data_IF_356653359369
#
_entry.id   IF_356653359369
#
_cell.length_a   1.000
_cell.length_b   1.000
_cell.length_c   1.000
_cell.angle_alpha   90.00
_cell.angle_beta   90.00
_cell.angle_gamma   90.00
#
_symmetry.space_group_name_H-M   'P 1'
#
loop_
_entity.id
_entity.type
_entity.pdbx_description
1 polymer ?
#
# COMPACT_ATOMS: atom_id res chain seq x y z
N UNK A 1 15.67 18.58 -2.75
CA UNK A 1 14.04 18.59 -3.09
C UNK A 1 14.12 19.34 -1.83
N UNK A 2 13.43 20.90 -1.83
CA UNK A 2 12.67 21.28 -0.37
C UNK A 2 12.15 20.30 0.34
N UNK A 3 12.22 20.39 1.67
CA UNK A 3 10.67 19.53 2.71
C UNK A 3 9.95 20.05 2.84
N UNK A 4 9.44 21.29 2.15
CA UNK A 4 8.38 21.64 2.51
C UNK A 4 7.77 21.52 0.97
N UNK A 5 8.01 21.40 0.06
CA UNK A 5 7.81 21.08 -1.61
C UNK A 5 7.50 19.08 -1.46
N UNK A 6 8.30 18.47 -0.67
CA UNK A 6 7.98 17.16 -0.71
C UNK A 6 7.00 16.72 0.25
N UNK A 7 6.64 17.41 1.35
CA UNK A 7 5.23 17.30 2.32
C UNK A 7 4.51 17.74 1.41
N UNK A 8 4.12 18.66 0.70
CA UNK A 8 3.30 18.86 -0.26
C UNK A 8 3.01 17.89 -1.08
N UNK A 9 3.63 17.39 -1.82
CA UNK A 9 3.88 16.22 -2.81
C UNK A 9 3.42 14.73 -2.09
N UNK A 10 3.60 14.62 -0.94
CA UNK A 10 3.00 13.51 -0.21
C UNK A 10 1.32 13.72 -0.16
N UNK A 11 1.12 14.97 0.81
CA UNK A 11 0.13 15.44 1.25
C UNK A 11 -1.35 15.36 -0.16
N UNK A 12 -0.98 15.87 -1.14
CA UNK A 12 -1.68 15.84 -2.70
C UNK A 12 -1.49 14.16 -3.16
N UNK A 13 -0.58 13.52 -3.12
CA UNK A 13 -0.72 12.58 -3.24
C UNK A 13 -2.13 11.66 -2.14
N UNK A 14 -1.69 11.58 -0.97
CA UNK A 14 -2.57 10.89 0.17
C UNK A 14 -3.71 11.49 0.04
N UNK A 15 -4.40 12.54 -0.49
CA UNK A 15 -5.43 13.30 -0.75
C UNK A 15 -6.19 12.49 -2.13
N UNK A 16 -5.52 11.91 -2.90
CA UNK A 16 -5.68 11.30 -4.39
C UNK A 16 -6.25 9.91 -4.11
N UNK A 17 -5.12 9.32 -3.26
CA UNK A 17 -5.59 8.14 -2.80
C UNK A 17 -6.62 7.81 -2.04
N UNK A 18 -6.78 8.89 -1.22
CA UNK A 18 -8.22 8.70 0.12
C UNK A 18 -9.33 9.00 -0.42
N UNK A 19 -9.19 9.94 -1.56
CA UNK A 19 -10.48 9.99 -2.56
C UNK A 19 -11.02 9.21 -3.91
N UNK A 20 -9.67 8.24 -4.05
CA UNK A 20 -10.20 6.89 -5.15
C UNK A 20 -11.58 6.23 -4.67
N UNK A 21 -11.95 6.06 -3.14
CA UNK A 21 -12.79 5.30 -2.86
C UNK A 21 -14.15 5.84 -2.94
N UNK A 22 -14.01 7.27 -2.80
CA UNK A 22 -15.37 7.67 -2.86
C UNK A 22 -16.14 7.42 -3.96
N UNK A 23 -15.90 7.35 -5.30
CA UNK A 23 -16.80 6.89 -6.22
C UNK A 23 -17.34 5.41 -6.49
N UNK A 24 -16.66 4.57 -5.24
CA UNK A 24 -16.93 3.19 -5.57
C UNK A 24 -18.62 2.92 -5.33
N UNK A 25 -18.72 3.85 -4.35
CA UNK A 25 -20.56 3.97 -3.95
C UNK A 25 -21.37 3.87 -4.86
N UNK A 26 -20.97 4.62 -6.19
CA UNK A 26 -21.42 5.41 -7.31
C UNK A 26 -21.77 4.38 -8.60
N UNK A 27 -20.80 3.29 -8.21
CA UNK A 27 -20.53 1.69 -8.88
C UNK A 27 -21.40 0.81 -8.16
N UNK A 28 -22.71 0.85 -9.04
CA UNK A 28 -23.90 0.29 -8.59
C UNK A 28 -23.87 -1.36 -9.61
N UNK A 29 -23.79 -1.47 -10.75
CA UNK A 29 -23.93 -2.38 -11.61
C UNK A 29 -22.34 -3.43 -12.43
N UNK A 30 -21.39 -3.15 -11.47
CA UNK A 30 -19.90 -3.74 -11.76
C UNK A 30 -20.30 -4.57 -10.25
N UNK A 31 -19.39 -5.97 -10.92
CA UNK A 31 -19.11 -7.02 -9.66
C UNK A 31 -17.95 -6.17 -9.06
N UNK A 32 -17.55 -6.49 -7.64
CA UNK A 32 -16.51 -5.61 -7.27
C UNK A 32 -15.06 -5.61 -7.76
N UNK A 33 -14.86 -7.40 -8.31
CA UNK A 33 -13.51 -7.80 -8.79
C UNK A 33 -13.50 -7.23 -10.37
N UNK A 34 -14.23 -6.92 -11.34
CA UNK A 34 -14.30 -6.33 -12.34
C UNK A 34 -13.76 -4.65 -11.92
N UNK A 35 -14.83 -4.20 -11.04
CA UNK A 35 -14.18 -2.71 -10.56
C UNK A 35 -12.33 -2.89 -9.69
N UNK A 36 -12.30 -3.61 -9.25
CA UNK A 36 -11.26 -3.26 -8.82
C UNK A 36 -10.00 -3.50 -9.74
N UNK A 37 -10.33 -4.64 -10.66
CA UNK A 37 -9.32 -5.11 -11.50
C UNK A 37 -8.99 -3.84 -12.86
N UNK A 38 -9.97 -3.34 -12.91
CA UNK A 38 -10.27 -2.07 -13.85
C UNK A 38 -9.18 -1.03 -13.48
N UNK A 39 -9.32 0.01 -12.12
CA UNK A 39 -9.12 0.60 -11.30
C UNK A 39 -7.43 0.28 -11.23
N UNK A 40 -6.96 -1.48 -11.19
CA UNK A 40 -5.82 -1.49 -10.86
C UNK A 40 -5.14 -1.50 -12.12
N UNK A 41 -5.54 -1.75 -13.52
CA UNK A 41 -5.11 -1.18 -14.83
C UNK A 41 -4.68 -0.13 -14.97
N UNK A 42 -5.77 0.83 -14.46
CA UNK A 42 -5.48 2.34 -15.07
C UNK A 42 -4.74 2.80 -13.74
N UNK A 43 -4.65 2.12 -12.76
CA UNK A 43 -3.72 2.90 -11.61
C UNK A 43 -2.28 2.21 -11.84
N UNK A 44 -2.28 1.37 -11.90
CA UNK A 44 -0.88 0.20 -11.86
C UNK A 44 -0.24 0.49 -13.22
N UNK A 45 -0.75 0.40 -14.47
CA UNK A 45 -0.27 0.16 -15.81
C UNK A 45 -0.35 1.60 -16.95
N UNK A 46 -1.83 1.84 -16.87
CA UNK A 46 -1.56 3.12 -17.74
C UNK A 46 -1.02 4.27 -17.24
N UNK A 47 -1.70 4.69 -16.45
CA UNK A 47 -1.17 6.00 -15.72
C UNK A 47 0.74 6.31 -15.55
N UNK A 48 0.90 5.31 -14.86
CA UNK A 48 2.45 5.22 -14.33
C UNK A 48 3.44 4.85 -15.44
N UNK A 49 2.45 4.23 -16.95
CA UNK A 49 3.22 4.47 -18.24
C UNK A 49 2.84 5.50 -19.26
N UNK A 50 1.76 6.31 -19.18
CA UNK A 50 1.94 7.26 -19.42
C UNK A 50 2.49 8.68 -18.84
N UNK A 51 3.20 8.18 -17.68
CA UNK A 51 3.66 9.50 -17.02
C UNK A 51 5.17 8.79 -17.34
N UNK A 52 5.75 8.22 -17.97
CA UNK A 52 6.99 7.82 -18.29
C UNK A 52 7.40 8.26 -19.42
N UNK A 53 6.27 8.35 -20.34
CA UNK A 53 6.19 8.58 -21.79
C UNK A 53 6.12 10.03 -21.95
N UNK A 54 5.60 11.10 -20.65
CA UNK A 54 5.44 11.90 -20.74
C UNK A 54 7.08 12.43 -20.38
N UNK A 55 7.62 12.00 -19.21
CA UNK A 55 9.05 12.60 -19.01
C UNK A 55 9.90 11.58 -20.09
N UNK A 56 10.17 11.24 -21.16
CA UNK A 56 10.88 10.39 -22.24
C UNK A 56 10.49 9.69 -23.08
N UNK A 57 10.30 9.33 -23.81
CA UNK A 57 10.50 8.25 -24.39
C UNK A 57 11.21 7.04 -25.09
N UNK A 58 12.45 7.85 -24.87
CA UNK A 58 13.82 6.78 -25.03
C UNK A 58 13.89 6.16 -23.84
N UNK A 59 13.22 6.23 -22.93
CA UNK A 59 13.90 6.38 -21.54
C UNK A 59 13.80 4.64 -20.69
N UNK A 60 12.56 3.97 -21.25
CA UNK A 60 11.77 3.18 -20.84
C UNK A 60 13.12 1.48 -21.08
N UNK A 61 12.90 1.24 -21.94
CA UNK A 61 13.89 -0.03 -22.64
C UNK A 61 15.37 0.29 -22.08
N UNK A 62 15.24 1.44 -22.24
CA UNK A 62 16.99 2.12 -22.24
C UNK A 62 17.15 1.40 -20.65
N UNK A 63 16.31 1.99 -19.67
CA UNK A 63 16.55 1.90 -18.37
C UNK A 63 16.44 0.82 -18.00
N UNK A 64 15.40 -0.28 -18.39
CA UNK A 64 15.14 -1.61 -18.08
C UNK A 64 16.50 -2.54 -18.48
N UNK A 65 17.54 -1.87 -19.69
CA UNK A 65 18.40 -2.81 -19.92
C UNK A 65 19.56 -2.26 -19.26
N UNK A 66 19.73 -1.10 -18.66
CA UNK A 66 21.04 -0.67 -18.12
C UNK A 66 21.42 -1.59 -16.70
N UNK A 67 20.14 -1.59 -16.10
CA UNK A 67 20.56 -3.21 -14.84
C UNK A 67 19.69 -4.10 -14.60
N UNK A 68 20.25 -4.95 -15.58
CA UNK A 68 19.21 -6.15 -15.52
C UNK A 68 18.86 -6.70 -14.61
N UNK A 69 19.71 -7.67 -13.79
CA UNK A 69 19.30 -7.47 -12.63
C UNK A 69 18.43 -7.14 -11.59
N UNK A 70 18.86 -5.68 -11.67
CA UNK A 70 18.07 -4.38 -10.78
C UNK A 70 16.77 -4.65 -11.32
N UNK A 71 16.57 -4.56 -12.47
CA UNK A 71 14.85 -4.37 -13.12
C UNK A 71 14.38 -5.32 -13.27
N UNK A 72 14.86 -6.84 -12.95
CA UNK A 72 14.10 -7.98 -12.40
C UNK A 72 13.95 -7.74 -11.13
N UNK A 73 14.69 -7.30 -10.23
CA UNK A 73 14.17 -7.87 -8.69
C UNK A 73 12.97 -6.45 -8.51
N UNK A 74 13.36 -5.62 -9.27
CA UNK A 74 11.95 -4.46 -8.89
C UNK A 74 10.62 -4.85 -9.40
N UNK A 75 10.66 -5.80 -10.93
CA UNK A 75 10.15 -6.68 -11.44
C UNK A 75 9.25 -7.57 -10.24
N UNK A 76 10.15 -8.56 -9.53
CA UNK A 76 9.45 -9.48 -9.15
C UNK A 76 8.59 -8.45 -7.76
N UNK A 77 9.68 -7.38 -7.01
CA UNK A 77 8.65 -6.69 -6.07
C UNK A 77 7.47 -6.58 -6.31
N UNK A 78 7.58 -5.81 -7.65
CA UNK A 78 6.23 -5.26 -8.07
C UNK A 78 4.97 -6.40 -8.67
N UNK A 79 5.72 -7.41 -8.61
CA UNK A 79 4.40 -8.51 -8.42
C UNK A 79 4.15 -9.07 -7.30
N UNK A 80 4.52 -9.12 -6.34
CA UNK A 80 4.27 -9.28 -5.06
C UNK A 80 3.55 -7.46 -4.38
N UNK A 81 4.03 -6.18 -4.91
CA UNK A 81 2.88 -5.48 -4.55
C UNK A 81 1.56 -6.06 -5.42
N UNK A 82 1.31 -6.36 -6.44
CA UNK A 82 0.64 -6.35 -7.30
C UNK A 82 -0.76 -7.53 -6.46
N UNK A 83 -0.10 -8.41 -5.96
CA UNK A 83 -0.67 -9.37 -4.99
C UNK A 83 -1.38 -8.81 -3.61
N UNK A 84 -0.35 -7.99 -3.18
CA UNK A 84 -1.01 -6.81 -2.20
C UNK A 84 -2.07 -6.10 -2.54
N UNK A 85 -2.11 -5.56 -3.49
CA UNK A 85 -3.12 -4.43 -3.74
C UNK A 85 -4.45 -5.02 -4.10
N UNK A 86 -4.13 -6.58 -4.71
CA UNK A 86 -5.62 -7.44 -4.92
C UNK A 86 -6.44 -8.02 -3.83
N UNK A 87 -4.99 -8.33 -2.66
CA UNK A 87 -5.33 -8.98 -1.30
C UNK A 87 -5.88 -7.62 -0.50
N UNK A 88 -5.56 -6.35 -0.39
CA UNK A 88 -6.00 -4.99 -0.12
C UNK A 88 -7.37 -4.47 -0.11
N UNK A 89 -8.23 -4.71 -1.48
CA UNK A 89 -9.09 -4.67 -1.76
C UNK A 89 -10.19 -5.72 -1.21
N UNK A 90 -9.81 -7.13 -1.06
CA UNK A 90 -10.01 -8.15 -0.22
C UNK A 90 -10.68 -8.41 0.79
N UNK A 91 -9.69 -7.05 1.61
CA UNK A 91 -9.58 -7.07 2.68
C UNK A 91 -11.20 -6.46 3.57
N UNK A 92 -10.82 -5.32 2.20
CA UNK A 92 -12.29 -4.48 2.62
C UNK A 92 -13.44 -4.52 2.33
N UNK A 93 -13.62 -5.87 1.25
CA UNK A 93 -14.86 -6.88 1.21
C UNK A 93 -15.11 -7.48 2.00
N UNK A 94 -14.14 -7.89 3.37
CA UNK A 94 -14.31 -9.05 4.41
C UNK A 94 -14.63 -8.37 5.64
N UNK A 95 -13.80 -7.26 5.56
CA UNK A 95 -13.96 -6.35 7.46
C UNK A 95 -14.28 -5.26 6.96
N UNK A 96 -14.54 -4.71 5.47
CA UNK A 96 -15.16 -3.28 5.48
C UNK A 96 -13.92 -2.14 5.45
N UNK A 97 -14.22 -1.14 5.16
CA UNK A 97 -13.15 -0.21 4.97
C UNK A 97 -12.28 0.18 5.42
N UNK A 98 -12.63 0.43 7.10
CA UNK A 98 -12.02 1.39 8.14
C UNK A 98 -10.70 0.17 8.57
N UNK A 99 -11.41 -0.97 9.38
CA UNK A 99 -10.43 -2.17 9.33
C UNK A 99 -9.51 -2.81 8.76
N UNK A 100 -10.67 -2.92 7.38
CA UNK A 100 -9.50 -3.40 6.28
C UNK A 100 -8.02 -2.44 5.98
N UNK A 101 -8.42 -1.35 5.68
CA UNK A 101 -7.34 -0.49 5.57
C UNK A 101 -6.76 -0.23 6.73
N UNK A 102 -6.82 -0.45 7.88
CA UNK A 102 -6.41 0.51 9.09
C UNK A 102 -4.86 -0.83 9.33
N UNK A 103 -5.75 -2.19 9.27
CA UNK A 103 -4.75 -3.46 9.39
C UNK A 103 -3.44 -3.30 8.23
N UNK A 104 -3.89 -3.54 6.70
CA UNK A 104 -3.45 -3.63 5.83
C UNK A 104 -2.50 -2.30 5.38
N UNK A 105 -2.80 -1.10 5.58
CA UNK A 105 -2.04 0.35 5.72
C UNK A 105 -0.74 0.08 6.52
N UNK A 106 -1.04 -0.42 8.19
CA UNK A 106 -0.34 0.10 9.26
C UNK A 106 0.21 -1.64 9.10
N UNK A 107 0.40 -2.84 8.53
CA UNK A 107 1.31 -3.31 8.49
C UNK A 107 2.31 -3.01 6.97
N UNK A 108 1.68 -2.30 6.15
CA UNK A 108 2.26 -1.97 4.52
C UNK A 108 3.50 -1.04 5.13
N UNK A 109 2.88 0.00 6.53
CA UNK A 109 3.57 1.21 6.68
C UNK A 109 4.99 0.44 8.11
N UNK A 110 4.90 -0.57 8.52
CA UNK A 110 5.58 -0.92 9.78
C UNK A 110 6.84 -1.68 8.44
N UNK A 111 6.21 -2.76 7.93
CA UNK A 111 7.16 -3.81 7.16
C UNK A 111 7.91 -3.04 5.91
N UNK A 112 7.44 -1.61 5.09
CA UNK A 112 7.76 -1.05 4.42
C UNK A 112 9.01 -0.68 5.01
N UNK A 113 9.10 -0.22 5.97
CA UNK A 113 9.86 0.89 6.52
C UNK A 113 10.78 0.34 7.51
N UNK A 114 10.45 -1.15 8.34
CA UNK A 114 11.41 -1.54 8.62
C UNK A 114 12.77 -2.36 8.13
N UNK A 115 12.09 -3.42 6.97
CA UNK A 115 12.57 -4.32 6.33
C UNK A 115 13.56 -3.93 5.51
N UNK A 116 13.98 -2.84 4.77
CA UNK A 116 14.80 -1.86 4.10
C UNK A 116 15.93 -1.10 5.09
N UNK A 117 15.21 -1.20 6.32
CA UNK A 117 16.26 -0.84 7.67
C UNK A 117 17.02 -1.85 8.26
N UNK A 118 15.91 -2.65 8.39
CA UNK A 118 17.06 -4.30 9.06
C UNK A 118 18.12 -4.80 7.98
N UNK A 119 17.96 -4.55 6.87
CA UNK A 119 18.99 -5.03 5.48
C UNK A 119 20.13 -4.14 5.18
N UNK A 120 19.81 -2.65 5.70
CA UNK A 120 21.10 -1.61 5.67
C UNK A 120 21.55 -1.64 7.16
N UNK A 121 21.95 -2.95 7.74
CA UNK A 121 22.31 -3.16 9.13
C UNK A 121 22.64 -1.93 10.01
N UNK A 122 23.80 -1.58 9.25
CA UNK A 122 24.22 -0.78 10.16
C UNK A 122 24.84 0.97 10.47
N UNK A 123 23.28 0.95 9.87
CA UNK A 123 22.43 2.21 10.34
C UNK A 123 21.93 2.07 11.29
N UNK A 124 20.94 1.26 11.82
CA UNK A 124 19.44 1.08 12.36
C UNK A 124 19.51 1.32 13.70
N UNK A 125 20.55 1.59 14.71
CA UNK A 125 21.01 1.99 15.88
C UNK A 125 21.81 3.16 16.02
N UNK A 126 22.22 3.74 14.76
CA UNK A 126 22.52 4.90 14.90
C UNK A 126 21.53 6.33 15.44
N UNK A 127 22.46 7.30 15.37
CA UNK A 127 21.04 8.45 15.53
C UNK A 127 19.33 8.71 14.92
N UNK A 128 20.05 8.51 13.45
CA UNK A 128 19.22 8.67 12.69
C UNK A 128 17.91 7.47 12.55
N UNK A 129 18.58 6.12 12.41
CA UNK A 129 17.68 4.83 12.68
C UNK A 129 17.08 4.56 13.95
N UNK A 130 17.53 5.48 15.18
CA UNK A 130 16.34 5.28 16.30
C UNK A 130 15.24 6.47 16.01
N UNK A 131 15.33 7.76 15.27
CA UNK A 131 14.36 8.65 14.87
C UNK A 131 13.42 7.56 13.97
N UNK A 132 14.11 7.18 12.96
CA UNK A 132 13.26 6.10 12.16
C UNK A 132 12.13 4.87 12.85
N UNK A 133 12.83 4.45 14.04
CA UNK A 133 12.06 3.24 14.64
C UNK A 133 11.45 3.97 15.52
N UNK A 134 11.44 5.45 15.98
CA UNK A 134 10.50 6.06 16.85
C UNK A 134 8.86 6.40 15.92
N UNK A 135 9.44 6.87 14.49
CA UNK A 135 8.76 7.40 13.70
C UNK A 135 7.73 6.04 13.24
N UNK A 136 8.07 4.96 13.32
CA UNK A 136 7.62 3.84 13.45
C UNK A 136 6.78 3.47 14.51
N UNK A 137 7.43 3.45 15.67
CA UNK A 137 6.53 3.52 16.85
C UNK A 137 5.21 3.94 16.78
N UNK A 138 5.05 5.37 16.40
CA UNK A 138 4.50 6.55 16.51
C UNK A 138 3.43 5.91 15.56
N UNK A 139 3.31 5.92 14.44
CA UNK A 139 2.62 5.11 13.37
C UNK A 139 1.87 4.17 13.46
N UNK A 140 2.44 2.95 14.32
CA UNK A 140 2.02 1.97 14.44
C UNK A 140 1.17 2.21 15.74
N UNK A 141 1.32 2.73 16.48
CA UNK A 141 0.00 3.23 17.82
C UNK A 141 -0.99 3.66 17.09
N UNK A 142 -0.67 4.77 16.03
CA UNK A 142 -1.81 5.62 15.45
C UNK A 142 -2.91 4.29 14.58
N UNK A 143 -2.30 3.84 14.01
CA UNK A 143 -2.80 2.63 13.36
C UNK A 143 -3.38 1.17 15.07
N UNK A 144 -2.81 1.36 15.75
CA UNK A 144 -3.52 0.16 16.47
C UNK A 144 -4.88 0.74 16.94
N UNK A 145 -4.50 2.20 17.28
CA UNK A 145 -5.69 3.18 17.84
C UNK A 145 -7.13 3.56 16.94
N UNK A 146 -7.06 3.74 15.53
CA UNK A 146 -7.92 3.52 14.64
C UNK A 146 -8.71 2.02 14.79
N UNK A 147 -7.56 1.09 14.79
CA UNK A 147 -8.45 -0.12 14.15
C UNK A 147 -8.87 -0.95 15.67
N UNK A 148 -8.64 -0.29 16.78
CA UNK A 148 -9.30 -0.52 18.05
C UNK A 148 -10.63 0.03 17.78
N UNK A 149 -11.02 1.41 17.76
CA UNK A 149 -11.98 1.89 17.24
C UNK A 149 -12.66 1.36 16.44
N UNK A 150 -12.28 1.24 15.37
CA UNK A 150 -13.52 0.49 14.41
C UNK A 150 -13.59 -0.89 14.95
N UNK A 151 -13.01 -1.57 15.92
CA UNK A 151 -12.97 -2.91 16.25
C UNK A 151 -14.16 -2.34 17.49
N UNK A 152 -14.24 -1.89 18.01
CA UNK A 152 -15.19 -1.47 19.05
C UNK A 152 -16.21 -0.97 18.39
N UNK A 153 -16.35 -0.31 17.50
CA UNK A 153 -17.64 -0.11 16.91
C UNK A 153 -18.45 -1.26 16.01
N UNK A 154 -17.63 -2.24 15.98
CA UNK A 154 -17.97 -3.31 15.04
C UNK A 154 -18.55 -4.36 15.94
N UNK A 155 -17.50 -4.54 17.25
CA UNK A 155 -18.70 -5.09 18.26
C UNK A 155 -20.24 -4.34 18.45
N UNK A 156 -20.15 -3.01 18.88
CA UNK A 156 -21.31 -2.99 18.94
C UNK A 156 -22.65 -2.73 18.05
N UNK A 157 -22.20 -3.13 16.84
CA UNK A 157 -23.11 -3.35 15.71
C UNK A 157 -23.47 -5.15 15.49
N UNK A 158 -25.08 -5.10 15.80
CA UNK A 158 -25.61 -6.45 15.60
C UNK A 158 -25.25 -7.34 14.47
N UNK A 159 -25.39 -8.46 14.22
CA UNK A 159 -25.21 -9.63 13.21
C UNK A 159 -25.92 -8.67 11.95
N UNK A 160 -26.99 -8.52 11.87
CA UNK A 160 -27.53 -7.68 10.93
C UNK A 160 -27.80 -6.62 10.53
N UNK A 161 -27.01 -5.78 11.51
CA UNK A 161 -26.23 -4.13 10.90
C UNK A 161 -24.83 -4.77 10.20
N UNK A 162 -24.33 -5.37 10.49
CA UNK A 162 -22.41 -5.94 9.99
C UNK A 162 -22.83 -6.27 8.68
N UNK A 163 -24.01 -7.44 8.73
CA UNK A 163 -24.46 -8.05 7.18
C UNK A 163 -25.02 -6.69 6.18
N UNK A 164 -25.85 -6.07 6.50
CA UNK A 164 -26.16 -4.32 6.20
C UNK A 164 -25.30 -3.92 5.43
N UNK A 165 -23.77 -3.59 6.22
CA UNK A 165 -22.56 -2.57 5.99
C UNK A 165 -21.81 -3.57 4.92
N UNK A 166 -21.62 -4.82 5.59
CA UNK A 166 -20.68 -5.91 4.85
C UNK A 166 -21.32 -7.06 4.71
N UNK A 167 -21.65 -7.17 2.90
CA UNK A 167 -22.63 -8.06 2.94
C UNK A 167 -21.88 -9.78 2.96
N UNK A 168 -20.47 -9.73 2.66
CA UNK A 168 -19.38 -10.90 3.01
C UNK A 168 -19.01 -10.73 4.33
N UNK A 169 -19.08 -10.37 5.63
CA UNK A 169 -18.26 -10.39 6.79
C UNK A 169 -17.86 -11.60 7.08
N UNK A 170 -16.47 -11.15 6.86
CA UNK A 170 -15.52 -12.86 7.44
C UNK A 170 -14.29 -12.32 8.64
N UNK A 171 -14.62 -12.40 9.51
CA UNK A 171 -13.32 -11.30 10.58
C UNK A 171 -11.65 -12.35 10.08
N UNK A 172 -11.98 -14.01 10.81
CA UNK A 172 -10.66 -14.46 10.91
C UNK A 172 -9.85 -14.60 8.91
N UNK A 173 -11.14 -14.77 7.93
CA UNK A 173 -10.31 -14.62 6.70
C UNK A 173 -9.94 -13.32 6.39
N UNK A 174 -10.66 -11.81 6.86
CA UNK A 174 -10.34 -11.03 6.19
C UNK A 174 -9.32 -10.51 7.20
N UNK A 175 -8.94 -10.75 8.51
CA UNK A 175 -7.55 -10.20 9.29
C UNK A 175 -6.59 -10.66 8.50
N UNK A 176 -6.63 -12.01 8.05
CA UNK A 176 -5.40 -12.57 7.22
C UNK A 176 -4.72 -12.31 6.27
N UNK A 177 -6.24 -11.75 5.07
CA UNK A 177 -6.08 -11.19 4.31
C UNK A 177 -5.44 -10.20 3.96
N UNK A 178 -5.61 -9.33 5.18
CA UNK A 178 -5.29 -7.81 5.28
C UNK A 178 -3.67 -7.90 6.00
N UNK A 179 -3.50 -8.46 6.71
CA UNK A 179 -1.78 -8.90 7.00
C UNK A 179 -1.27 -9.12 5.74
N UNK A 180 -1.13 -10.17 5.04
CA UNK A 180 -0.71 -10.40 3.69
C UNK A 180 -0.66 -9.71 2.56
N UNK A 181 -1.60 -8.61 2.66
CA UNK A 181 -2.34 -7.99 2.01
C UNK A 181 -0.86 -6.39 2.39
N UNK A 182 -0.67 -6.12 3.34
CA UNK A 182 0.49 -5.10 3.65
C UNK A 182 1.86 -5.64 3.75
N UNK A 183 1.59 -6.80 3.90
CA UNK A 183 3.72 -7.50 4.10
C UNK A 183 3.57 -7.46 2.07
N UNK A 184 2.91 -8.05 1.70
CA UNK A 184 3.09 -7.92 -0.05
C UNK A 184 3.43 -6.67 -0.72
N UNK A 185 2.33 -5.65 0.21
CA UNK A 185 2.30 -3.83 -0.15
C UNK A 185 3.58 -3.78 0.59
N UNK A 186 4.48 -3.92 1.02
CA UNK A 186 5.88 -3.33 2.03
C UNK A 186 6.59 -3.99 0.50
N UNK A 187 6.74 -4.53 -0.11
CA UNK A 187 7.39 -4.89 -1.31
C UNK A 187 7.84 -3.89 -2.40
N UNK A 188 6.60 -2.86 -2.48
CA UNK A 188 6.65 -1.55 -3.03
C UNK A 188 8.39 -1.16 -2.54
N UNK A 189 8.53 -0.62 -1.54
CA UNK A 189 9.21 -0.27 -1.20
C UNK A 189 11.05 -1.04 -1.73
N UNK A 190 10.84 -2.09 -1.61
CA UNK A 190 12.04 -3.14 -1.69
C UNK A 190 12.17 -3.16 -3.33
N UNK A 191 11.32 -2.88 -4.00
CA UNK A 191 11.09 -2.77 -5.41
C UNK A 191 11.73 -1.22 -5.79
N UNK A 192 11.67 0.08 -5.45
CA UNK A 192 12.31 0.86 -5.34
C UNK A 192 13.55 1.11 -4.80
N UNK A 193 13.85 0.27 -3.79
CA UNK A 193 15.43 0.19 -3.35
C UNK A 193 16.49 -0.32 -4.18
N UNK A 194 15.55 -1.75 -4.63
CA UNK A 194 16.28 -2.91 -5.68
C UNK A 194 16.43 -2.01 -7.10
N UNK A 195 15.49 -0.88 -7.51
CA UNK A 195 15.82 -0.57 -8.46
C UNK A 195 17.07 1.06 -8.16
N UNK A 196 17.08 1.34 -7.19
CA UNK A 196 18.76 2.10 -7.21
C UNK A 196 20.02 1.41 -7.00
N UNK A 197 20.27 0.72 -7.95
CA UNK A 197 21.65 -0.11 -7.93
C UNK A 197 22.39 0.20 -8.71
N UNK A 198 23.53 0.57 -7.89
CA UNK A 198 24.76 0.38 -7.82
C UNK A 198 25.10 2.25 -8.07
N UNK A 199 25.51 2.77 -7.59
CA UNK A 199 26.91 3.92 -7.29
C UNK A 199 27.72 2.91 -6.51
N UNK A 200 28.46 2.27 -7.09
CA UNK A 200 30.06 1.45 -6.46
C UNK A 200 30.67 2.48 -7.49
#
# INVERSE_FOLDING_TARGET
MNILAGLLIIAIGSFGQSSSYVPIRKVKQWEWENFWLVQGIFAWLVFPFLGTLLVGSDSLCRILLTDVPAALKSVGYGVLWGVGGLTFGLSMRYLGVALGQSLALGTCAAFGTLIPAVMNRDQLFSGSGLILLLGVCITLTGIAVIGYAGSLRSKDMSKGEKFAAVKEFALKKGLLIALLAGVMSACFSLGLNAGLANEG
#
